data_IF_983660173159
#
_entry.id   IF_983660173159
#
_cell.length_a   1.000
_cell.length_b   1.000
_cell.length_c   1.000
_cell.angle_alpha   90.00
_cell.angle_beta   90.00
_cell.angle_gamma   90.00
#
_symmetry.space_group_name_H-M   'P 1'
#
loop_
_entity.id
_entity.type
_entity.pdbx_description
1 polymer ?
#
# COMPACT_ATOMS: atom_id res chain seq x y z
N UNK A 1 13.47 -10.15 -4.15
CA UNK A 1 14.19 -8.85 -3.72
C UNK A 1 14.34 -8.55 -4.58
N UNK A 2 14.31 -6.78 -4.54
CA UNK A 2 15.18 -6.36 -5.36
C UNK A 2 14.44 -6.22 -7.01
N UNK A 3 13.16 -6.25 -7.16
CA UNK A 3 12.19 -6.63 -8.06
C UNK A 3 11.75 -5.19 -8.83
N UNK A 4 11.66 -5.19 -10.19
CA UNK A 4 10.36 -4.08 -10.71
C UNK A 4 9.02 -4.69 -11.10
N UNK A 5 8.37 -4.68 -10.19
CA UNK A 5 6.92 -5.31 -10.36
C UNK A 5 5.70 -3.73 -10.64
N UNK A 6 6.41 -2.98 -10.68
CA UNK A 6 5.61 -1.76 -11.13
C UNK A 6 4.52 -2.08 -12.90
N UNK A 7 3.51 -1.87 -12.17
CA UNK A 7 2.28 -1.87 -13.76
C UNK A 7 1.51 -3.57 -13.63
N UNK A 8 2.42 -3.90 -12.76
CA UNK A 8 1.79 -5.76 -12.22
C UNK A 8 0.37 -6.06 -12.31
N UNK A 9 -0.02 -6.67 -12.75
CA UNK A 9 -1.71 -6.68 -12.84
C UNK A 9 -1.84 -8.11 -11.66
N UNK A 10 -2.11 -8.04 -10.67
CA UNK A 10 -2.05 -8.93 -9.59
C UNK A 10 -3.51 -9.13 -8.87
N UNK A 11 -4.51 -8.77 -9.21
CA UNK A 11 -6.06 -8.86 -9.10
C UNK A 11 -6.42 -9.76 -8.82
N UNK A 12 -6.84 -10.24 -7.22
CA UNK A 12 -7.41 -11.33 -7.13
C UNK A 12 -6.27 -12.14 -6.57
N UNK A 13 -5.76 -12.43 -6.85
CA UNK A 13 -4.24 -12.85 -6.60
C UNK A 13 -4.19 -13.51 -4.67
N UNK A 14 -4.20 -14.65 -4.76
CA UNK A 14 -3.47 -15.37 -3.13
C UNK A 14 -2.37 -15.24 -2.90
N UNK A 15 -2.00 -14.24 -2.12
CA UNK A 15 -0.07 -14.75 -2.00
C UNK A 15 -0.27 -14.78 -0.22
N UNK A 16 0.41 -15.68 0.29
CA UNK A 16 0.56 -16.06 1.87
C UNK A 16 2.52 -16.41 1.83
N UNK A 17 2.84 -15.78 2.94
CA UNK A 17 4.35 -15.94 3.56
C UNK A 17 4.99 -15.51 2.25
N UNK A 18 4.93 -14.34 2.25
CA UNK A 18 5.87 -13.94 1.09
C UNK A 18 6.61 -12.53 1.83
N UNK A 19 7.61 -12.36 1.35
CA UNK A 19 8.32 -10.86 1.72
C UNK A 19 8.51 -10.32 0.46
N UNK A 20 7.96 -8.84 0.29
CA UNK A 20 8.54 -8.18 -0.81
C UNK A 20 9.45 -7.09 -0.42
N UNK A 21 10.35 -7.13 -0.53
CA UNK A 21 11.91 -6.55 -0.10
C UNK A 21 12.51 -5.85 -1.55
N UNK A 22 12.78 -3.72 -1.06
CA UNK A 22 13.28 -3.32 -2.08
C UNK A 22 12.16 -3.83 -3.65
N UNK A 23 11.09 -3.94 -3.41
CA UNK A 23 10.39 -4.23 -4.73
C UNK A 23 9.49 -2.81 -5.43
N UNK A 24 9.80 -2.35 -6.68
CA UNK A 24 8.63 -1.70 -6.81
C UNK A 24 7.52 -2.31 -7.27
N UNK A 25 6.22 -1.70 -7.04
CA UNK A 25 5.23 -1.89 -7.08
C UNK A 25 4.13 -1.20 -7.56
N UNK A 26 4.56 0.28 -8.00
CA UNK A 26 4.21 1.92 -8.27
C UNK A 26 3.05 1.13 -9.36
N UNK A 27 2.12 1.76 -9.29
CA UNK A 27 0.87 1.47 -10.02
C UNK A 27 0.60 0.01 -10.60
N UNK A 28 0.76 -0.95 -10.10
CA UNK A 28 0.49 -2.22 -9.77
C UNK A 28 -0.74 -2.00 -9.11
N UNK A 29 -1.78 -3.19 -10.11
CA UNK A 29 -2.91 -3.60 -9.92
C UNK A 29 -3.39 -4.74 -8.84
N UNK A 30 -3.41 -4.56 -7.92
CA UNK A 30 -3.58 -5.59 -6.67
C UNK A 30 -5.35 -5.38 -5.70
N UNK A 31 -5.99 -5.43 -6.81
CA UNK A 31 -7.50 -5.73 -6.66
C UNK A 31 -7.98 -6.61 -5.85
N UNK A 32 -8.68 -6.78 -4.82
CA UNK A 32 -9.45 -7.58 -4.00
C UNK A 32 -8.29 -8.68 -3.85
N UNK A 33 -7.34 -8.83 -3.60
CA UNK A 33 -6.30 -9.75 -3.53
C UNK A 33 -6.34 -10.25 -2.46
N UNK A 34 -5.90 -11.58 -1.68
CA UNK A 34 -6.01 -11.98 -0.46
C UNK A 34 -4.32 -12.40 0.00
N UNK A 35 -3.98 -11.47 1.23
CA UNK A 35 -2.70 -11.46 1.83
C UNK A 35 -2.70 -12.09 3.26
N UNK A 36 -1.74 -13.40 3.29
CA UNK A 36 -1.94 -13.78 4.54
C UNK A 36 -0.07 -13.99 5.11
N UNK A 37 0.31 -13.34 5.98
CA UNK A 37 1.54 -13.27 6.14
C UNK A 37 2.53 -12.97 5.48
N UNK A 38 1.92 -11.73 4.78
CA UNK A 38 2.69 -10.82 3.90
C UNK A 38 3.49 -9.99 4.54
N UNK A 39 4.56 -9.55 4.50
CA UNK A 39 5.66 -8.19 4.53
C UNK A 39 6.43 -7.84 3.12
N UNK A 40 5.99 -6.07 3.66
CA UNK A 40 6.63 -5.22 2.06
C UNK A 40 7.14 -4.53 3.08
N UNK A 41 8.19 -4.54 2.72
CA UNK A 41 9.69 -3.75 3.12
C UNK A 41 10.79 -3.17 2.42
N UNK A 42 10.59 -1.59 2.45
CA UNK A 42 11.78 -0.57 1.77
C UNK A 42 10.88 -0.92 0.06
N UNK A 43 9.55 -1.08 -0.05
CA UNK A 43 8.80 -1.24 -1.52
C UNK A 43 8.41 0.48 -2.04
N UNK A 44 8.46 0.48 -2.76
CA UNK A 44 7.75 1.79 -4.07
C UNK A 44 6.23 0.89 -3.99
N UNK A 45 5.22 1.65 -3.68
CA UNK A 45 3.75 1.35 -3.82
C UNK A 45 2.84 2.56 -4.39
N UNK A 46 3.63 3.54 -4.91
CA UNK A 46 2.85 4.58 -5.14
C UNK A 46 1.99 4.21 -6.35
N UNK A 47 0.95 4.88 -6.02
CA UNK A 47 -0.46 4.73 -6.88
C UNK A 47 -0.87 3.52 -7.05
N UNK A 48 0.06 2.13 -6.21
CA UNK A 48 -0.82 1.10 -6.14
C UNK A 48 -2.76 0.76 -5.85
N UNK A 49 -3.13 0.27 -6.72
CA UNK A 49 -4.43 0.20 -6.68
C UNK A 49 -4.62 -1.33 -5.67
N UNK A 50 -4.92 -0.90 -4.45
CA UNK A 50 -5.51 -2.03 -3.25
C UNK A 50 -6.89 -2.23 -3.09
N UNK A 51 -7.97 -1.74 -3.38
CA UNK A 51 -9.26 -1.40 -3.54
C UNK A 51 -9.80 -2.95 -3.27
N UNK A 52 -10.53 -3.45 -1.78
CA UNK A 52 -10.71 -4.40 -1.52
C UNK A 52 -10.10 -5.74 -1.20
N UNK A 53 -8.61 -5.11 -0.93
CA UNK A 53 -7.37 -6.10 -0.53
C UNK A 53 -6.94 -5.60 1.21
N UNK A 54 -7.48 -6.16 1.80
CA UNK A 54 -7.36 -5.77 3.35
C UNK A 54 -6.07 -5.87 3.74
N UNK A 55 -6.21 -4.69 4.32
CA UNK A 55 -4.70 -4.66 5.13
C UNK A 55 -4.18 -4.46 6.42
N UNK A 56 -5.25 -5.05 7.09
CA UNK A 56 -4.93 -4.98 8.99
C UNK A 56 -4.07 -5.85 9.02
N UNK A 57 -2.86 -5.23 10.00
CA UNK A 57 -1.48 -6.10 10.23
C UNK A 57 -0.94 -5.86 9.40
N UNK A 58 -0.66 -5.58 8.16
CA UNK A 58 0.34 -5.20 7.45
C UNK A 58 1.01 -3.75 7.61
N UNK A 59 2.14 -3.98 7.65
CA UNK A 59 3.31 -2.71 8.17
C UNK A 59 3.51 -2.22 6.94
N UNK A 60 3.19 -1.06 6.10
CA UNK A 60 3.49 -0.22 5.35
C UNK A 60 4.52 1.10 5.83
N UNK A 61 4.92 1.01 6.87
CA UNK A 61 5.46 2.31 7.55
C UNK A 61 7.32 2.13 7.39
N UNK A 62 7.80 1.14 6.49
CA UNK A 62 9.42 1.16 5.77
C UNK A 62 9.04 1.78 4.19
N UNK A 63 7.29 1.45 3.61
CA UNK A 63 7.33 1.39 2.55
C UNK A 63 6.97 3.43 2.13
N UNK A 64 7.23 3.21 0.56
CA UNK A 64 6.96 4.87 -0.04
C UNK A 64 6.02 4.94 -0.72
N UNK A 65 4.69 5.56 -0.59
CA UNK A 65 3.66 6.23 -1.82
C UNK A 65 3.36 8.07 -1.07
N UNK A 66 2.80 8.05 -2.55
CA UNK A 66 2.04 9.66 -1.86
C UNK A 66 0.27 9.46 -2.42
N UNK A 67 0.70 8.47 -3.14
CA UNK A 67 -0.92 8.14 -3.31
C UNK A 67 -1.33 6.35 -3.43
N UNK A 68 -3.00 5.75 -2.67
CA UNK A 68 -3.02 4.66 -2.82
C UNK A 68 -4.37 4.46 -3.36
N UNK A 69 -4.70 3.56 -4.37
CA UNK A 69 -6.22 3.17 -4.51
C UNK A 69 -6.69 2.38 -3.74
N UNK A 70 -7.23 2.62 -2.54
CA UNK A 70 -8.24 1.68 -1.35
C UNK A 70 -9.13 2.77 -1.08
N UNK A 71 -10.10 1.92 -0.01
CA UNK A 71 -10.97 2.36 0.59
C UNK A 71 -10.67 2.33 2.28
N UNK A 72 -11.35 3.43 3.24
CA UNK A 72 -10.97 3.20 4.66
C UNK A 72 -11.53 2.17 5.11
N UNK A 73 -12.03 1.07 4.39
CA UNK A 73 -12.11 -0.15 4.95
C UNK A 73 -11.40 -1.08 4.78
N UNK A 74 -10.02 -1.14 3.41
CA UNK A 74 -9.27 -1.76 3.64
C UNK A 74 -7.99 -1.09 4.14
N UNK A 75 -7.92 -0.10 4.56
CA UNK A 75 -6.92 0.54 5.31
C UNK A 75 -7.18 0.06 6.89
N UNK A 76 -8.56 -0.34 7.65
CA UNK A 76 -8.18 -0.56 8.81
C UNK A 76 -7.47 -1.82 9.41
N UNK A 77 -6.31 -1.02 10.54
CA UNK A 77 -5.48 -1.97 11.29
C UNK A 77 -4.33 -1.99 10.44
N UNK A 78 -4.03 -1.08 9.49
CA UNK A 78 -2.68 -1.36 8.34
C UNK A 78 -1.86 -0.55 9.63
N UNK A 79 -0.32 -0.95 9.28
CA UNK A 79 0.78 -0.08 10.11
C UNK A 79 1.39 1.27 9.43
N UNK A 80 1.00 2.37 9.81
CA UNK A 80 1.89 3.01 8.64
C UNK A 80 2.85 3.75 9.28
N UNK A 81 3.74 4.59 9.21
CA UNK A 81 4.41 5.76 9.16
C UNK A 81 3.88 7.04 10.30
N UNK A 82 3.85 7.88 10.44
CA UNK A 82 3.44 9.08 11.24
C UNK A 82 3.34 9.93 9.51
N UNK A 83 4.29 10.05 8.68
CA UNK A 83 4.53 11.11 7.82
C UNK A 83 3.43 10.14 6.62
N UNK A 84 3.27 9.03 6.67
CA UNK A 84 2.09 8.40 5.15
C UNK A 84 0.95 8.88 5.70
N UNK A 85 0.73 9.45 7.21
CA UNK A 85 -0.88 10.13 7.80
C UNK A 85 -1.10 10.78 6.69
N UNK A 86 -0.27 11.98 6.07
CA UNK A 86 -0.59 13.10 5.67
C UNK A 86 -1.04 12.51 3.87
N UNK A 87 -0.30 11.91 3.50
CA UNK A 87 -0.37 11.42 2.16
C UNK A 87 -1.70 10.93 2.23
N UNK A 88 -1.92 10.02 3.07
CA UNK A 88 -3.08 8.94 3.44
C UNK A 88 -4.55 10.00 3.32
N UNK A 89 -4.52 10.71 4.92
CA UNK A 89 -5.57 11.94 4.84
C UNK A 89 -5.78 12.92 3.52
N UNK A 90 -4.58 13.03 2.56
CA UNK A 90 -4.92 13.76 1.17
C UNK A 90 -5.72 12.85 0.36
N UNK A 91 -4.93 11.50 0.39
CA UNK A 91 -6.11 10.21 -0.61
C UNK A 91 -7.30 10.27 -0.38
N UNK A 92 -8.02 10.47 0.78
CA UNK A 92 -9.59 10.73 1.37
C UNK A 92 -9.98 11.79 1.07
N UNK A 93 -9.57 12.88 0.56
CA UNK A 93 -10.17 14.24 0.10
C UNK A 93 -9.78 15.68 1.20
N UNK A 94 -9.09 15.08 2.69
CA UNK A 94 -9.15 15.56 3.37
C UNK A 94 -7.86 16.87 2.88
N UNK A 95 -8.58 18.02 3.48
CA UNK A 95 -7.75 19.14 3.10
C UNK A 95 -6.82 19.83 4.19
N UNK A 96 -5.62 19.38 3.82
CA UNK A 96 -4.89 19.90 4.94
C UNK A 96 -3.75 21.19 4.67
N UNK A 97 -3.92 21.73 5.83
CA UNK A 97 -3.42 23.17 5.92
C UNK A 97 -2.36 23.44 6.50
N UNK A 98 -1.55 23.62 5.82
CA UNK A 98 0.20 24.07 6.15
C UNK A 98 0.11 25.29 7.01
N UNK A 99 0.66 25.36 7.95
CA UNK A 99 1.22 26.72 9.01
C UNK A 99 2.62 27.08 8.05
N UNK A 100 2.16 28.61 8.03
CA UNK A 100 3.21 29.53 6.96
C UNK A 100 4.52 29.71 8.09
#
# INVERSE_FOLDING_TARGET
DSCNASYAVLRYFKCAKSLFRNTSLAEADIYTATLAEVSFACCNLDRTQLSGTKLAGIDLSTCQFYQLALTLEDLRGCIIAPAQAIALAANFGVVIKEEL
#
